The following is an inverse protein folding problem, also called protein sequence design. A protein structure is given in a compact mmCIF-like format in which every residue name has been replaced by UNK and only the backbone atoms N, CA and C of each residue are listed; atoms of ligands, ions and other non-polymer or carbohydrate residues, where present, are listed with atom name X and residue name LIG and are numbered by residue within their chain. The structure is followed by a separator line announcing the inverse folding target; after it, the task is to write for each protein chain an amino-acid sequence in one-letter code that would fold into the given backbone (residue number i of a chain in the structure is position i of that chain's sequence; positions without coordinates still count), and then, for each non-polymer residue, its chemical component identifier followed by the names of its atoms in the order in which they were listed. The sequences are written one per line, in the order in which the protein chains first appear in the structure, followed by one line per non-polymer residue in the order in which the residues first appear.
data_IF_567312930267
#
_entry.id   IF_567312930267
#
_cell.length_a   1.000
_cell.length_b   1.000
_cell.length_c   1.000
_cell.angle_alpha   90.00
_cell.angle_beta   90.00
_cell.angle_gamma   90.00
#
_symmetry.space_group_name_H-M   'P 1'
#
loop_
_entity.id
_entity.type
_entity.pdbx_description
1 polymer ?
#
# COMPACT_ATOMS: atom_id res chain seq x y z
N UNK A 1 -17.76 13.98 -14.38
CA UNK A 1 -17.26 13.71 -13.07
C UNK A 1 -16.07 12.93 -12.41
N UNK A 2 -15.13 13.79 -12.51
CA UNK A 2 -14.13 12.81 -12.15
C UNK A 2 -14.12 12.87 -10.34
N UNK A 3 -14.38 11.27 -10.05
CA UNK A 3 -13.59 11.28 -8.63
C UNK A 3 -12.22 11.01 -8.67
N UNK A 4 -11.79 12.53 -8.27
CA UNK A 4 -10.52 13.01 -7.74
C UNK A 4 -9.83 12.19 -6.20
N UNK A 5 -10.04 10.48 -6.09
CA UNK A 5 -9.40 10.48 -4.94
C UNK A 5 -7.97 11.06 -4.73
N UNK A 6 -8.14 11.95 -4.30
CA UNK A 6 -6.85 12.59 -3.87
C UNK A 6 -6.26 11.93 -3.12
N UNK A 7 -5.09 11.33 -3.78
CA UNK A 7 -3.63 10.62 -2.58
C UNK A 7 -3.95 11.56 -1.43
N UNK A 8 -4.46 11.41 -0.04
CA UNK A 8 -3.99 12.24 0.95
C UNK A 8 -2.71 11.67 1.56
N UNK A 9 -1.94 12.80 1.47
CA UNK A 9 -0.55 12.65 1.60
C UNK A 9 -1.17 12.60 3.49
N UNK A 10 0.48 11.84 4.06
CA UNK A 10 0.13 11.73 5.60
C UNK A 10 -0.77 10.59 5.70
N UNK A 11 -1.05 9.81 4.94
CA UNK A 11 -1.84 8.25 5.46
C UNK A 11 -0.87 7.52 4.93
N UNK A 12 -1.30 6.39 5.79
CA UNK A 12 -0.67 5.06 5.90
C UNK A 12 -1.73 3.88 4.88
N UNK A 13 -1.01 3.99 4.05
CA UNK A 13 -2.09 3.06 3.03
C UNK A 13 -1.19 1.52 3.24
N UNK A 14 -2.04 0.40 3.67
CA UNK A 14 -1.88 -0.99 3.77
C UNK A 14 -2.16 -1.68 2.31
N UNK A 15 -0.95 -2.63 1.61
CA UNK A 15 -0.88 -3.41 0.89
C UNK A 15 -1.47 -4.98 1.04
N UNK A 16 -2.75 -5.29 0.72
CA UNK A 16 -3.06 -6.37 0.40
C UNK A 16 -3.00 -7.40 -0.63
N UNK A 17 -2.93 -8.80 -0.50
CA UNK A 17 -3.18 -9.39 -1.71
C UNK A 17 -4.70 -10.40 -1.39
N UNK A 18 -5.31 -10.22 -2.59
CA UNK A 18 -6.53 -11.03 -2.66
C UNK A 18 -5.85 -12.41 -2.60
N UNK A 19 -6.81 -14.07 -2.10
CA UNK A 19 -6.76 -14.91 -2.65
C UNK A 19 -6.82 -15.31 -4.10
N UNK A 20 -7.29 -14.30 -4.91
CA UNK A 20 -7.48 -14.33 -6.34
C UNK A 20 -6.11 -13.87 -7.26
N UNK A 21 -5.17 -13.82 -6.20
CA UNK A 21 -4.02 -13.07 -6.30
C UNK A 21 -3.55 -11.63 -6.94
N UNK A 22 -5.22 -11.00 -7.06
CA UNK A 22 -5.13 -9.11 -7.43
C UNK A 22 -4.45 -8.65 -6.15
N UNK A 23 -3.49 -7.73 -6.13
CA UNK A 23 -3.46 -6.99 -5.45
C UNK A 23 -3.78 -5.66 -5.26
N UNK A 24 -4.00 -5.27 -4.13
CA UNK A 24 -4.44 -3.66 -3.93
C UNK A 24 -3.77 -2.75 -2.69
N UNK A 25 -3.92 -1.45 -2.97
CA UNK A 25 -3.68 -0.92 -1.60
C UNK A 25 -4.56 -0.11 -1.20
N UNK A 26 -5.11 -0.12 0.33
CA UNK A 26 -6.12 0.77 1.11
C UNK A 26 -5.78 1.35 2.31
N UNK A 27 -6.38 2.28 2.24
CA UNK A 27 -5.88 3.04 3.63
C UNK A 27 -6.62 2.34 4.67
N UNK A 28 -7.92 1.76 4.26
CA UNK A 28 -8.60 0.72 5.80
C UNK A 28 -7.50 -0.30 6.52
N UNK A 29 -7.41 -0.44 7.64
CA UNK A 29 -6.78 -0.85 8.49
C UNK A 29 -6.88 -2.39 8.41
N UNK A 30 -6.44 -3.16 8.65
CA UNK A 30 -7.41 -5.06 8.94
C UNK A 30 -8.02 -4.99 10.06
N UNK A 31 -7.63 -4.12 11.26
CA UNK A 31 -8.86 -4.38 11.87
C UNK A 31 -10.49 -3.55 12.00
N UNK A 32 -10.44 -2.97 10.97
CA UNK A 32 -11.78 -2.32 10.19
C UNK A 32 -12.18 -3.55 9.11
N UNK A 33 -11.56 -4.02 8.72
CA UNK A 33 -12.24 -5.22 7.50
C UNK A 33 -12.57 -6.10 8.37
N UNK A 34 -12.88 -6.12 9.86
CA UNK A 34 -13.45 -7.21 10.57
C UNK A 34 -13.16 -8.67 10.47
N UNK A 35 -13.68 -9.32 11.13
CA UNK A 35 -13.76 -11.31 11.09
C UNK A 35 -13.73 -11.63 10.19
N UNK A 36 -13.78 -11.35 8.55
CA UNK A 36 -13.82 -11.60 7.11
C UNK A 36 -12.84 -10.61 6.09
N UNK A 37 -11.42 -10.58 6.46
CA UNK A 37 -10.23 -10.15 5.79
C UNK A 37 -10.01 -11.39 5.53
N UNK A 38 -9.94 -11.61 3.84
CA UNK A 38 -9.62 -12.77 3.80
C UNK A 38 -8.22 -12.76 2.52
N UNK A 39 -8.11 -11.20 2.57
CA UNK A 39 -6.68 -10.52 2.15
C UNK A 39 -5.49 -11.28 3.23
N UNK A 40 -4.55 -11.10 2.10
CA UNK A 40 -2.82 -11.72 2.87
C UNK A 40 -2.38 -9.89 2.93
N UNK A 41 -2.00 -9.67 4.26
CA UNK A 41 -1.05 -8.49 4.76
C UNK A 41 0.29 -8.95 3.83
N UNK A 42 0.28 -7.76 2.99
CA UNK A 42 2.09 -7.78 2.45
C UNK A 42 2.49 -6.91 3.30
N UNK A 43 2.08 -6.09 3.14
CA UNK A 43 3.26 -4.94 4.09
C UNK A 43 2.16 -3.43 4.22
N UNK A 44 2.79 -2.56 4.86
CA UNK A 44 2.35 -1.03 5.43
C UNK A 44 2.88 0.30 3.98
N UNK A 45 2.38 1.05 3.51
CA UNK A 45 3.49 2.15 2.94
C UNK A 45 2.57 3.45 3.51
N UNK A 46 3.77 4.40 4.14
CA UNK A 46 2.96 5.50 4.65
C UNK A 46 3.23 6.49 2.93
N UNK A 47 2.27 7.53 2.72
CA UNK A 47 2.45 8.08 1.93
C UNK A 47 3.37 9.41 2.26
N UNK A 48 4.25 9.89 2.25
CA UNK A 48 5.50 11.12 2.58
C UNK A 48 4.63 12.02 2.04
N UNK A 49 4.86 13.71 2.60
CA UNK A 49 4.40 14.78 1.48
C UNK A 49 5.17 15.25 0.36
N UNK A 50 6.27 15.13 0.48
CA UNK A 50 7.50 14.74 -0.41
C UNK A 50 6.59 13.75 -2.01
N UNK A 51 5.31 13.03 -1.95
CA UNK A 51 4.98 12.18 -2.67
C UNK A 51 5.32 11.08 -2.92
N UNK A 52 6.62 10.68 -1.90
CA UNK A 52 7.51 9.51 -1.77
C UNK A 52 7.16 8.66 -0.59
N UNK A 53 6.57 7.18 -1.13
CA UNK A 53 6.33 6.20 -0.59
C UNK A 53 7.46 5.45 0.77
N UNK A 54 7.16 5.34 1.86
CA UNK A 54 8.03 4.79 2.69
C UNK A 54 6.97 3.78 3.14
N UNK A 55 8.10 2.62 3.20
CA UNK A 55 7.36 1.15 3.88
C UNK A 55 7.57 1.64 5.47
N UNK A 56 5.84 1.14 6.15
CA UNK A 56 6.03 1.52 7.29
C UNK A 56 6.53 0.06 8.03
N UNK A 57 6.50 -0.97 7.23
CA UNK A 57 7.57 -2.54 7.83
C UNK A 57 8.23 -2.74 7.33
N UNK A 58 9.62 -3.18 8.33
CA UNK A 58 10.89 -3.94 7.18
C UNK A 58 10.49 -4.85 7.20
N UNK A 59 10.36 -5.14 5.84
CA UNK A 59 9.81 -7.05 5.37
C UNK A 59 11.40 -7.13 5.01
N UNK A 60 12.06 -7.32 5.67
CA UNK A 60 13.62 -8.21 5.09
C UNK A 60 13.78 -8.04 3.65
N UNK A 61 14.19 -7.36 2.99
CA UNK A 61 15.60 -7.02 2.51
C UNK A 61 16.16 -5.65 1.88
N UNK A 62 17.12 -5.08 1.93
CA UNK A 62 18.46 -4.50 2.47
C UNK A 62 18.96 -4.21 1.10
N UNK A 63 18.43 -4.14 -0.18
CA UNK A 63 18.54 -3.38 -1.60
C UNK A 63 17.73 -2.32 -1.86
N UNK A 64 17.95 -1.02 -2.35
CA UNK A 64 17.03 -0.22 -2.41
C UNK A 64 16.89 0.29 -3.72
N UNK A 65 16.99 -1.32 -4.39
CA UNK A 65 16.25 -1.34 -5.81
C UNK A 65 14.77 -1.97 -5.93
N UNK A 66 14.72 -2.98 -4.80
CA UNK A 66 13.62 -3.80 -4.67
C UNK A 66 12.51 -2.61 -4.19
N UNK A 67 12.74 -1.72 -3.06
CA UNK A 67 11.83 -0.71 -3.05
C UNK A 67 11.13 0.69 -3.94
N UNK A 68 12.39 0.90 -4.53
CA UNK A 68 11.66 1.80 -5.91
C UNK A 68 10.70 1.08 -6.93
N UNK A 69 11.18 -0.43 -7.13
CA UNK A 69 10.17 -1.06 -8.29
C UNK A 69 8.82 -1.11 -7.22
N UNK A 70 9.13 -1.59 -6.33
CA UNK A 70 7.51 -1.72 -5.76
C UNK A 70 6.97 -0.16 -5.04
N UNK A 71 7.13 0.72 -5.13
CA UNK A 71 6.77 2.07 -4.94
C UNK A 71 6.38 2.31 -6.41
N UNK A 72 7.37 2.20 -7.49
CA UNK A 72 6.45 2.11 -8.71
C UNK A 72 5.40 1.80 -9.29
N UNK A 73 5.26 0.48 -8.64
CA UNK A 73 4.55 -0.65 -8.73
C UNK A 73 2.89 -0.13 -8.61
N UNK A 74 3.19 0.83 -7.18
CA UNK A 74 2.07 1.04 -6.08
C UNK A 74 1.63 1.87 -7.10
N UNK A 75 2.45 3.43 -7.85
CA UNK A 75 2.39 4.23 -8.42
C UNK A 75 1.42 4.03 -9.99
N UNK A 76 1.82 3.05 -10.31
CA UNK A 76 0.83 2.89 -11.35
C UNK A 76 0.23 1.99 -11.42
N UNK A 77 -0.41 1.80 -10.35
CA UNK A 77 -2.14 1.32 -9.72
C UNK A 77 -3.09 2.68 -9.44
N UNK A 78 -2.51 3.98 -9.63
CA UNK A 78 -3.36 4.80 -9.36
C UNK A 78 -2.91 5.87 -10.31
#
# INVERSE_FOLDING_TARGET
MECNVARVQGKIYHYYETRDGKRFLTIVSPNEWGHCCPFKYIGSFKLGYDNIWKPCQPGKNEQSSDLEESIRKIKDFF
#
